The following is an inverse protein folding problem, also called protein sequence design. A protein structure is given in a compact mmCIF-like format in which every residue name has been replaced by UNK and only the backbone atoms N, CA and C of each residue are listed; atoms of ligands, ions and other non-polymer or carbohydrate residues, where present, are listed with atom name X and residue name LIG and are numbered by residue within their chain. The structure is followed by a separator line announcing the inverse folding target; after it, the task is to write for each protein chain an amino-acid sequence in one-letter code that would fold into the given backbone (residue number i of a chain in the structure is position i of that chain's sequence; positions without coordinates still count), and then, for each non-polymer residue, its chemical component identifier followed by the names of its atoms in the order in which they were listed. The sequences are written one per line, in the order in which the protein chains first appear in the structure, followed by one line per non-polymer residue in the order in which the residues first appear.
data_IF_885963268616
#
_entry.id   IF_885963268616
#
_cell.length_a   1.000
_cell.length_b   1.000
_cell.length_c   1.000
_cell.angle_alpha   90.00
_cell.angle_beta   90.00
_cell.angle_gamma   90.00
#
_symmetry.space_group_name_H-M   'P 1'
#
loop_
_entity.id
_entity.type
_entity.pdbx_description
1 polymer ?
#
# COMPACT_ATOMS: atom_id res chain seq x y z
N UNK A 1 -2.90 2.95 -6.35
CA UNK A 1 -2.11 4.04 -6.39
C UNK A 1 -3.08 5.16 -5.95
N UNK A 2 -4.28 5.55 -7.48
CA UNK A 2 -5.47 6.75 -7.68
C UNK A 2 -5.96 6.48 -6.15
N UNK A 3 -6.51 5.04 -5.98
CA UNK A 3 -7.17 4.85 -4.32
C UNK A 3 -7.01 5.44 -3.59
N UNK A 4 -5.24 5.45 -2.78
CA UNK A 4 -4.35 5.74 -2.00
C UNK A 4 -3.98 7.31 -2.07
N UNK A 5 -4.12 7.95 -3.17
CA UNK A 5 -4.10 9.46 -3.47
C UNK A 5 -4.87 10.22 -3.21
N UNK A 6 -6.52 9.55 -3.67
CA UNK A 6 -7.42 10.07 -3.04
C UNK A 6 -7.74 10.26 -2.01
N UNK A 7 -7.44 9.54 -0.93
CA UNK A 7 -7.14 9.20 0.93
C UNK A 7 -5.83 10.32 0.95
N UNK A 8 -5.13 10.38 0.77
CA UNK A 8 -4.32 11.66 0.79
C UNK A 8 -4.50 12.97 -0.04
N UNK A 9 -5.47 13.14 -0.93
CA UNK A 9 -6.18 14.76 -1.09
C UNK A 9 -7.42 14.74 0.11
N UNK A 10 -8.13 13.70 0.42
CA UNK A 10 -8.91 13.96 1.29
C UNK A 10 -8.69 14.19 2.92
N UNK A 11 -7.71 13.68 3.20
CA UNK A 11 -7.02 14.80 4.31
C UNK A 11 -6.46 15.93 4.43
N UNK A 12 -5.50 16.40 3.09
CA UNK A 12 -5.24 17.34 2.71
C UNK A 12 -6.39 18.96 2.81
N UNK A 13 -8.22 18.02 2.08
CA UNK A 13 -8.75 19.02 2.38
C UNK A 13 -9.72 19.48 3.54
N UNK A 14 -9.08 18.77 4.46
CA UNK A 14 -9.05 18.73 5.93
C UNK A 14 -8.35 19.68 7.03
N UNK A 15 -7.04 19.79 6.15
CA UNK A 15 -5.83 21.03 6.59
C UNK A 15 -4.86 19.88 6.83
N UNK A 16 -4.59 18.63 7.19
CA UNK A 16 -3.39 18.07 7.67
C UNK A 16 -2.94 17.96 6.95
N UNK A 17 -1.85 18.23 6.45
CA UNK A 17 -0.78 18.38 5.29
C UNK A 17 0.26 17.38 6.02
N UNK A 18 0.45 17.20 7.40
CA UNK A 18 1.28 16.48 8.02
C UNK A 18 0.85 14.92 7.75
N UNK A 19 0.08 14.55 8.17
CA UNK A 19 -0.59 13.56 7.89
C UNK A 19 -0.58 12.83 6.53
N UNK A 20 -1.13 14.31 5.58
CA UNK A 20 -1.34 13.44 3.95
C UNK A 20 0.19 13.15 3.51
N UNK A 21 1.84 13.72 4.19
CA UNK A 21 3.01 13.92 3.81
C UNK A 21 3.51 12.67 4.22
N UNK A 22 3.34 12.25 5.83
CA UNK A 22 3.55 10.70 6.11
C UNK A 22 2.96 9.75 5.66
N UNK A 23 1.41 9.57 5.00
CA UNK A 23 1.02 8.83 4.23
C UNK A 23 1.37 8.90 2.69
N UNK A 24 2.20 9.83 1.96
CA UNK A 24 2.66 9.66 1.00
C UNK A 24 3.93 9.06 1.12
N UNK A 25 5.00 9.34 2.27
CA UNK A 25 5.92 8.81 2.39
C UNK A 25 5.92 7.19 2.56
N UNK A 26 4.96 6.60 4.01
CA UNK A 26 4.76 5.47 3.68
C UNK A 26 4.36 4.65 2.43
N UNK A 27 3.07 5.03 2.02
CA UNK A 27 2.82 4.58 0.72
C UNK A 27 4.16 4.53 -0.69
N UNK A 28 4.57 5.37 -0.59
CA UNK A 28 5.90 5.14 -1.63
C UNK A 28 6.64 3.95 -1.48
N UNK A 29 7.47 4.05 -0.47
CA UNK A 29 8.33 2.54 0.28
C UNK A 29 7.35 1.45 0.26
N UNK A 30 6.18 1.29 0.72
CA UNK A 30 5.57 0.06 -0.14
C UNK A 30 5.37 -0.10 -1.22
N UNK A 31 4.98 0.80 -1.92
CA UNK A 31 4.44 0.75 -3.55
C UNK A 31 6.20 0.33 -4.24
N UNK A 32 7.51 0.64 -3.62
CA UNK A 32 8.47 0.52 -4.59
C UNK A 32 9.07 -1.02 -3.92
N UNK A 33 8.17 -1.21 -3.15
CA UNK A 33 8.85 -2.82 -2.90
C UNK A 33 7.79 -3.74 -3.83
N UNK A 34 6.00 -3.42 -3.63
CA UNK A 34 5.22 -4.64 -4.41
C UNK A 34 5.65 -4.30 -5.89
N UNK A 35 5.87 -2.85 -6.40
CA UNK A 35 6.55 -2.91 -7.79
C UNK A 35 7.95 -3.37 -8.19
N UNK A 36 8.93 -3.49 -7.36
CA UNK A 36 10.11 -4.19 -7.36
C UNK A 36 9.82 -6.02 -7.57
N UNK A 37 9.08 -6.13 -6.32
CA UNK A 37 8.63 -7.57 -6.59
C UNK A 37 7.94 -8.06 -7.37
N UNK A 38 7.08 -7.28 -7.82
CA UNK A 38 6.46 -7.82 -9.30
C UNK A 38 7.56 -7.99 -10.36
N UNK A 39 8.62 -6.89 -10.27
CA UNK A 39 9.30 -6.50 -11.48
C UNK A 39 10.39 -7.90 -11.75
N UNK A 40 10.52 -8.54 -10.01
CA UNK A 40 11.50 -9.45 -10.25
C UNK A 40 10.71 -11.00 -10.17
N UNK A 41 9.65 -10.99 -10.59
CA UNK A 41 8.38 -11.97 -10.99
C UNK A 41 7.98 -12.10 -12.56
N UNK A 42 7.92 -10.90 -12.93
CA UNK A 42 8.00 -10.71 -14.41
C UNK A 42 9.16 -10.97 -15.25
N UNK A 43 10.66 -10.71 -14.94
CA UNK A 43 11.65 -11.37 -15.59
C UNK A 43 12.03 -13.14 -15.62
N UNK A 44 11.41 -13.17 -14.33
CA UNK A 44 11.99 -15.06 -14.07
C UNK A 44 10.78 -15.29 -14.64
N UNK A 45 10.40 -14.96 -14.81
CA UNK A 45 8.64 -15.85 -16.17
C UNK A 45 8.59 -15.14 -17.46
N UNK A 46 9.79 -15.07 -17.73
CA UNK A 46 10.07 -14.23 -19.20
C UNK A 46 8.90 -13.29 -19.99
N UNK A 47 8.95 -11.88 -19.02
CA UNK A 47 8.42 -10.56 -19.43
C UNK A 47 6.34 -11.37 -19.64
N UNK A 48 6.29 -12.12 -18.54
CA UNK A 48 5.07 -12.83 -18.84
C UNK A 48 3.93 -12.04 -17.71
N UNK A 49 3.19 -10.82 -17.85
CA UNK A 49 2.71 -10.48 -16.38
C UNK A 49 1.11 -11.11 -16.11
N UNK A 50 0.72 -11.63 -16.94
CA UNK A 50 -0.54 -11.77 -16.79
C UNK A 50 -0.61 -13.56 -16.05
N UNK A 51 -0.87 -12.67 -14.64
CA UNK A 51 -1.43 -13.59 -12.95
C UNK A 51 -2.11 -15.04 -13.40
N UNK A 52 -2.56 -15.81 -14.57
CA UNK A 52 -2.83 -16.68 -15.28
C UNK A 52 -2.17 -17.92 -14.72
N UNK A 53 -0.69 -17.17 -15.57
CA UNK A 53 0.47 -18.42 -15.88
C UNK A 53 1.18 -18.08 -14.65
N UNK A 54 1.06 -17.50 -13.67
CA UNK A 54 1.88 -17.08 -12.26
C UNK A 54 1.42 -18.15 -11.37
N UNK A 55 2.25 -19.36 -11.04
CA UNK A 55 1.57 -19.98 -10.34
C UNK A 55 2.97 -20.56 -9.33
N UNK A 56 2.90 -21.17 -8.28
CA UNK A 56 3.18 -21.36 -7.41
C UNK A 56 4.75 -20.70 -6.96
N UNK A 57 4.57 -19.46 -7.12
CA UNK A 57 5.32 -18.47 -7.17
C UNK A 57 6.61 -18.79 -5.61
N UNK A 58 5.65 -18.64 -4.45
CA UNK A 58 5.79 -19.37 -3.07
C UNK A 58 7.33 -20.65 -3.17
N UNK A 59 7.31 -21.43 -3.97
CA UNK A 59 8.41 -22.98 -4.30
C UNK A 59 9.86 -22.16 -4.62
N UNK A 60 9.19 -21.39 -5.51
CA UNK A 60 10.43 -21.09 -6.87
C UNK A 60 10.93 -19.71 -6.32
N UNK A 61 10.00 -18.61 -5.69
CA UNK A 61 10.78 -17.34 -5.10
C UNK A 61 10.60 -17.19 -3.96
N UNK A 62 10.95 -18.42 -2.78
CA UNK A 62 10.16 -17.69 -1.48
C UNK A 62 10.80 -16.00 -0.97
N UNK A 63 11.74 -15.72 -1.03
CA UNK A 63 12.04 -14.15 -0.32
C UNK A 63 11.42 -13.42 -1.40
N UNK A 64 11.22 -13.27 -2.49
CA UNK A 64 10.35 -12.12 -3.48
C UNK A 64 8.53 -12.47 -2.98
N UNK A 65 8.16 -13.57 -2.96
CA UNK A 65 6.62 -14.20 -2.48
C UNK A 65 6.64 -13.47 -0.82
N UNK A 66 7.24 -13.51 -0.03
CA UNK A 66 7.75 -12.77 1.00
C UNK A 66 7.60 -11.35 1.27
N UNK A 67 8.54 -10.75 0.69
CA UNK A 67 8.47 -9.47 0.00
C UNK A 67 7.19 -8.48 -0.31
N UNK A 68 6.75 -9.44 -1.41
CA UNK A 68 5.38 -8.82 -1.71
C UNK A 68 4.09 -8.78 -0.93
N UNK A 69 4.01 -9.91 -0.09
CA UNK A 69 2.97 -10.13 0.62
C UNK A 69 3.25 -9.51 1.80
N UNK A 70 4.35 -9.05 2.55
CA UNK A 70 4.62 -7.76 3.46
C UNK A 70 4.14 -6.56 2.87
N UNK A 71 4.67 -6.04 1.82
CA UNK A 71 4.51 -4.79 0.90
C UNK A 71 2.71 -4.65 0.94
N UNK A 72 1.92 -6.03 0.56
CA UNK A 72 0.80 -6.36 0.53
C UNK A 72 -0.08 -5.85 1.30
N UNK A 73 0.14 -6.65 2.80
CA UNK A 73 -0.04 -6.24 4.21
C UNK A 73 -0.33 -5.01 4.76
N UNK A 74 0.73 -4.39 4.20
CA UNK A 74 1.27 -2.96 4.83
C UNK A 74 0.19 -2.11 3.75
N UNK A 75 -0.07 -2.14 2.45
CA UNK A 75 -0.96 -1.61 2.05
C UNK A 75 -2.27 -1.55 2.26
N UNK A 76 -3.15 -2.96 2.76
CA UNK A 76 -4.26 -3.11 3.68
C UNK A 76 -4.49 -2.36 4.47
N UNK A 77 -3.23 -2.13 5.27
CA UNK A 77 -3.37 -1.48 6.33
C UNK A 77 -3.45 -2.55 7.93
N UNK A 78 -2.54 -3.52 7.38
CA UNK A 78 -2.58 -4.43 8.72
C UNK A 78 -2.06 -3.88 9.84
N UNK A 79 -2.26 -4.35 10.98
CA UNK A 79 -2.05 -3.89 12.44
C UNK A 79 -0.58 -3.92 12.67
N UNK A 80 0.61 -2.90 13.13
CA UNK A 80 1.66 -2.91 13.55
C UNK A 80 2.72 -2.77 12.41
N UNK A 81 2.36 -3.03 11.03
CA UNK A 81 3.08 -2.80 9.79
C UNK A 81 3.07 -0.99 9.55
N UNK A 82 3.68 -0.56 8.80
CA UNK A 82 3.79 0.50 8.25
C UNK A 82 2.66 1.67 7.52
N UNK A 83 1.53 1.23 7.02
CA UNK A 83 0.59 1.71 6.28
C UNK A 83 -0.53 1.78 7.51
N UNK A 84 -0.46 0.76 8.41
CA UNK A 84 -1.55 1.10 9.76
C UNK A 84 -1.28 2.42 10.64
N UNK A 85 -0.08 2.78 10.96
CA UNK A 85 0.00 3.88 11.39
C UNK A 85 -0.08 5.47 10.41
N UNK A 86 -0.25 5.31 9.51
CA UNK A 86 -0.58 6.62 8.55
C UNK A 86 -2.75 6.71 8.08
N UNK A 87 -2.40 4.92 7.52
CA UNK A 87 -4.17 4.93 7.11
C UNK A 87 -5.07 4.91 7.99
N UNK A 88 -4.45 4.45 9.10
CA UNK A 88 -5.98 4.25 10.31
C UNK A 88 -6.11 5.70 11.36
N UNK A 89 -5.15 6.16 11.64
CA UNK A 89 -5.24 7.62 11.84
C UNK A 89 -5.88 8.54 10.99
N UNK A 90 -5.82 8.38 9.47
CA UNK A 90 -6.52 9.07 8.50
C UNK A 90 -8.11 8.76 8.77
N UNK A 91 -8.63 7.10 8.58
CA UNK A 91 -9.63 7.08 9.48
C UNK A 91 -10.53 7.67 10.41
N UNK A 92 -9.40 7.40 11.42
CA UNK A 92 -9.83 8.12 12.70
C UNK A 92 -10.23 9.25 12.52
N UNK A 93 -9.68 10.16 12.08
CA UNK A 93 -9.78 11.78 11.79
C UNK A 93 -11.18 12.16 11.39
N UNK A 94 -10.98 11.31 9.83
CA UNK A 94 -12.36 11.52 9.07
C UNK A 94 -13.56 10.86 9.97
N UNK A 95 -13.52 9.38 10.42
CA UNK A 95 -14.76 9.11 11.30
C UNK A 95 -15.09 10.17 12.42
N UNK A 96 -14.19 11.05 13.32
CA UNK A 96 -14.29 11.65 14.06
C UNK A 96 -14.76 13.33 14.07
N UNK A 97 -14.13 13.10 12.53
CA UNK A 97 -14.96 14.71 11.95
C UNK A 97 -16.68 15.76 12.09
N UNK A 98 -16.69 16.81 11.84
CA UNK A 98 -17.59 16.99 12.50
C UNK A 98 -18.79 17.16 10.92
N UNK A 99 -17.90 16.32 9.64
CA UNK A 99 -18.92 16.55 8.79
C UNK A 99 -19.76 15.35 8.71
N UNK A 100 -19.30 14.36 9.70
CA UNK A 100 -19.99 12.97 9.75
C UNK A 100 -21.39 13.07 11.38
N UNK A 101 -21.38 13.97 11.26
CA UNK A 101 -22.23 14.81 12.85
C UNK A 101 -23.20 15.52 11.91
N UNK A 102 -23.36 15.95 10.62
CA UNK A 102 -23.90 16.38 10.13
C UNK A 102 -24.88 15.40 9.68
#
# INVERSE_FOLDING_TARGET
TLSQLGLMMSILSMGYSGLAFFHLLTHALFKALLFMCAGSMIHNLKDSQDIRFMGSIVNFMPLTSVCFNVSSLSLCGMPFLAGFYSKDLILEIVCLSWVNFL
#
